data_IF_906878593273
#
_entry.id   IF_906878593273
#
_cell.length_a   1.000
_cell.length_b   1.000
_cell.length_c   1.000
_cell.angle_alpha   90.00
_cell.angle_beta   90.00
_cell.angle_gamma   90.00
#
_symmetry.space_group_name_H-M   'P 1'
#
loop_
_entity.id
_entity.type
_entity.pdbx_description
1 polymer ?
#
# COMPACT_ATOMS: atom_id res chain seq x y z
N UNK A 1 19.57 -18.14 -9.55
CA UNK A 1 18.98 -17.14 -9.13
C UNK A 1 17.88 -16.33 -10.20
N UNK A 2 16.83 -16.68 -10.82
CA UNK A 2 15.79 -16.12 -11.45
C UNK A 2 14.81 -15.78 -10.93
N UNK A 3 14.50 -14.23 -10.76
CA UNK A 3 13.36 -13.58 -10.54
C UNK A 3 13.28 -13.53 -12.03
N UNK A 4 11.82 -14.22 -12.58
CA UNK A 4 11.42 -13.62 -14.24
C UNK A 4 9.58 -13.33 -13.54
N UNK A 5 9.87 -12.12 -14.53
CA UNK A 5 8.53 -11.79 -15.10
C UNK A 5 7.24 -10.69 -13.94
N UNK A 6 7.42 -9.82 -14.64
CA UNK A 6 6.07 -9.01 -15.39
C UNK A 6 5.27 -8.94 -14.12
N UNK A 7 4.77 -7.56 -13.51
CA UNK A 7 3.86 -7.33 -13.71
C UNK A 7 3.39 -6.44 -13.78
N UNK A 8 2.60 -5.65 -14.76
CA UNK A 8 2.82 -4.36 -15.61
C UNK A 8 1.39 -4.24 -14.92
N UNK A 9 1.41 -2.75 -14.13
CA UNK A 9 0.40 -2.44 -13.74
C UNK A 9 -0.38 -1.86 -14.90
N UNK A 10 -1.71 -2.13 -14.99
CA UNK A 10 -3.02 -1.12 -15.60
C UNK A 10 -1.91 0.05 -15.84
N UNK A 11 -1.48 0.88 -16.61
CA UNK A 11 -0.84 2.16 -17.00
C UNK A 11 -2.25 2.72 -17.66
N UNK A 12 -3.00 3.62 -17.08
CA UNK A 12 -3.81 4.53 -17.17
C UNK A 12 -2.96 5.88 -17.99
N UNK A 13 -2.92 5.88 -18.94
CA UNK A 13 -2.20 7.37 -20.18
C UNK A 13 -3.17 8.52 -19.40
N UNK A 14 -2.18 9.25 -18.76
CA UNK A 14 -2.35 10.78 -18.28
C UNK A 14 -1.53 11.36 -18.55
N UNK A 15 -2.36 12.87 -19.13
CA UNK A 15 -0.70 13.70 -19.35
C UNK A 15 -0.24 14.52 -18.65
N UNK A 16 1.00 14.68 -18.55
CA UNK A 16 1.67 15.18 -17.48
C UNK A 16 1.63 16.10 -16.79
N UNK A 17 0.90 16.59 -15.74
CA UNK A 17 0.65 17.62 -15.63
C UNK A 17 1.83 18.15 -14.64
N UNK A 18 2.74 18.60 -15.05
CA UNK A 18 4.20 19.35 -14.09
C UNK A 18 3.65 20.06 -13.10
N UNK A 19 3.43 19.12 -12.11
CA UNK A 19 2.78 20.06 -10.43
C UNK A 19 4.21 20.10 -10.39
N UNK A 20 5.67 21.07 -10.12
CA UNK A 20 6.73 20.88 -9.01
C UNK A 20 6.44 19.89 -7.72
N UNK A 21 6.52 18.75 -7.70
CA UNK A 21 6.37 17.75 -6.57
C UNK A 21 6.74 18.72 -5.22
N UNK A 22 6.23 18.57 -3.65
CA UNK A 22 6.68 19.15 -2.99
C UNK A 22 7.84 18.36 -2.36
N UNK A 23 9.05 17.78 -1.91
CA UNK A 23 9.90 17.83 -1.53
C UNK A 23 9.47 17.11 0.08
N UNK A 24 8.50 17.74 0.84
CA UNK A 24 7.97 17.58 1.92
C UNK A 24 7.03 16.28 2.28
N UNK A 25 5.96 16.33 0.85
CA UNK A 25 5.09 15.51 0.84
C UNK A 25 5.96 14.18 0.39
N UNK A 26 7.00 13.80 -0.66
CA UNK A 26 7.53 13.00 -0.86
C UNK A 26 8.11 12.70 0.12
N UNK A 27 9.38 13.15 0.69
CA UNK A 27 9.34 12.19 1.95
C UNK A 27 8.14 12.18 3.17
N UNK A 28 7.55 12.59 3.45
CA UNK A 28 6.25 12.12 4.27
C UNK A 28 5.26 10.76 3.44
N UNK A 29 5.81 10.58 1.98
CA UNK A 29 4.89 9.57 1.66
C UNK A 29 6.02 8.09 1.90
N UNK A 30 7.26 8.74 1.80
CA UNK A 30 8.68 7.69 2.02
C UNK A 30 8.70 6.96 2.94
N UNK A 31 8.46 7.95 4.71
CA UNK A 31 8.30 7.79 5.45
C UNK A 31 6.97 6.86 6.05
N UNK A 32 5.90 7.11 5.51
CA UNK A 32 4.75 6.16 5.64
C UNK A 32 4.78 4.57 5.01
N UNK A 33 5.65 4.91 3.75
CA UNK A 33 5.65 3.69 3.24
C UNK A 33 6.69 2.76 3.96
N UNK A 34 7.84 2.92 4.63
CA UNK A 34 8.90 2.36 5.11
C UNK A 34 7.75 2.00 6.30
N UNK A 35 7.15 2.92 7.16
CA UNK A 35 6.55 2.22 8.18
C UNK A 35 5.44 1.44 7.76
N UNK A 36 4.47 0.98 6.81
CA UNK A 36 3.77 -0.02 6.74
C UNK A 36 4.64 -1.27 5.91
N UNK A 37 5.22 -1.15 5.37
CA UNK A 37 6.07 -1.93 4.83
C UNK A 37 7.23 -2.92 6.23
N UNK A 38 7.64 -1.98 7.05
CA UNK A 38 7.98 -2.50 8.19
C UNK A 38 6.58 -3.33 8.94
N UNK A 39 5.08 -3.28 9.45
CA UNK A 39 4.37 -3.66 10.00
C UNK A 39 4.11 -5.12 8.80
N UNK A 40 3.62 -4.92 7.66
CA UNK A 40 3.15 -5.97 6.70
C UNK A 40 4.39 -6.18 5.57
N UNK A 41 5.44 -6.76 6.15
CA UNK A 41 6.66 -7.71 5.04
C UNK A 41 6.15 -8.58 4.21
N UNK A 42 4.45 -9.19 4.46
CA UNK A 42 4.05 -9.92 3.06
C UNK A 42 3.09 -9.04 2.20
N UNK A 43 3.02 -8.17 2.61
CA UNK A 43 2.16 -7.08 1.57
C UNK A 43 3.36 -6.10 0.38
N UNK A 44 3.24 -5.90 -0.68
CA UNK A 44 3.84 -5.15 -1.71
C UNK A 44 3.05 -3.51 -1.34
N UNK A 45 3.50 -2.53 -0.82
CA UNK A 45 3.74 -1.49 -0.76
C UNK A 45 4.12 -0.14 -0.96
N UNK A 46 2.94 0.72 -2.28
CA UNK A 46 3.63 1.58 -2.86
C UNK A 46 2.15 2.75 -2.98
N UNK A 47 2.97 4.35 -3.56
CA UNK A 47 1.90 5.27 -3.13
C UNK A 47 1.88 5.49 -5.03
N UNK A 48 1.02 5.40 -5.43
CA UNK A 48 0.49 5.91 -6.67
C UNK A 48 0.08 7.11 -7.03
N UNK A 49 1.27 7.86 -6.89
CA UNK A 49 1.35 9.41 -7.82
C UNK A 49 0.24 10.00 -8.68
N UNK A 50 0.40 9.50 -9.54
CA UNK A 50 -0.95 9.48 -10.78
C UNK A 50 -2.44 9.73 -9.97
N UNK A 51 -2.59 8.77 -9.02
CA UNK A 51 -4.36 8.57 -8.32
C UNK A 51 -4.15 9.60 -7.22
N UNK A 52 -2.83 9.53 -6.30
CA UNK A 52 -3.03 10.47 -4.88
C UNK A 52 -3.32 9.35 -4.22
N UNK A 53 -3.50 8.15 -4.20
CA UNK A 53 -3.68 7.17 -3.60
C UNK A 53 -2.69 6.10 -2.81
N UNK A 54 -2.51 5.31 -1.68
CA UNK A 54 -2.11 4.07 -1.40
C UNK A 54 -2.47 3.09 -1.64
N UNK A 55 -1.36 2.25 -2.21
CA UNK A 55 -2.27 0.71 -2.72
C UNK A 55 -1.33 -0.74 -1.92
N UNK A 56 -1.69 -1.74 -1.57
CA UNK A 56 -1.25 -2.84 -1.43
C UNK A 56 -1.50 -3.66 -1.84
N UNK A 57 -0.79 -4.69 -2.47
CA UNK A 57 -0.95 -6.43 -2.64
C UNK A 57 -0.68 -7.19 -1.70
N UNK A 58 -1.32 -7.93 -1.14
CA UNK A 58 -0.85 -9.25 -0.26
C UNK A 58 -0.83 -10.09 -1.05
N UNK A 59 0.10 -11.13 -1.15
CA UNK A 59 0.80 -12.36 -1.33
C UNK A 59 -0.05 -12.97 -0.38
N UNK A 60 -1.14 -13.71 -1.38
CA UNK A 60 -2.19 -15.29 -0.72
C UNK A 60 -1.25 -16.10 -1.08
N UNK A 61 -0.85 -16.97 -0.16
CA UNK A 61 -0.16 -18.62 -0.48
C UNK A 61 -0.87 -19.80 -0.68
N UNK A 62 -2.56 -19.25 -0.95
CA UNK A 62 -3.12 -19.84 -1.17
C UNK A 62 -4.54 -19.77 -2.73
N UNK A 63 -3.72 -18.37 -3.13
CA UNK A 63 -5.07 -18.10 -4.32
C UNK A 63 -4.51 -16.54 -4.92
N UNK A 64 -5.19 -15.99 -5.63
CA UNK A 64 -4.79 -14.75 -6.76
C UNK A 64 -4.68 -13.45 -5.16
N UNK A 65 -3.19 -12.73 -5.17
CA UNK A 65 -2.89 -11.53 -4.72
C UNK A 65 -3.88 -10.78 -4.76
N UNK A 66 -4.68 -10.25 -3.65
CA UNK A 66 -5.55 -9.31 -3.07
C UNK A 66 -4.87 -7.83 -3.28
N UNK A 67 -5.34 -6.82 -4.19
CA UNK A 67 -5.32 -5.21 -4.55
C UNK A 67 -5.94 -4.52 -3.49
N UNK A 68 -5.10 -3.61 -2.35
CA UNK A 68 -6.20 -2.65 -2.22
C UNK A 68 -5.98 -1.61 -1.91
N UNK A 69 -6.65 -0.24 -1.61
CA UNK A 69 -6.50 0.67 -2.12
C UNK A 69 -7.06 1.81 -1.14
N UNK A 70 -6.13 2.88 -0.93
CA UNK A 70 -6.53 3.78 0.51
C UNK A 70 -6.35 5.00 0.00
N UNK A 71 -7.16 6.16 0.60
CA UNK A 71 -6.66 7.39 0.18
C UNK A 71 -5.32 7.71 1.23
N UNK A 72 -5.22 7.53 2.76
CA UNK A 72 -4.37 7.98 3.42
C UNK A 72 -3.78 6.47 4.09
N UNK A 73 -2.36 6.54 4.49
CA UNK A 73 -1.78 5.40 4.93
C UNK A 73 -2.36 4.80 6.33
N UNK A 74 -2.74 5.24 7.07
CA UNK A 74 -3.57 4.66 8.15
C UNK A 74 -4.69 4.20 7.88
N UNK A 75 -5.30 4.21 6.68
CA UNK A 75 -6.79 3.20 6.44
C UNK A 75 -6.72 1.99 5.67
N UNK A 76 -5.01 2.09 4.79
CA UNK A 76 -4.33 1.18 4.55
C UNK A 76 -3.79 -0.11 5.33
N UNK A 77 -3.36 0.51 6.44
CA UNK A 77 -3.16 -0.23 7.55
C UNK A 77 -4.42 -1.07 7.95
N UNK A 78 -5.41 -0.59 7.97
CA UNK A 78 -6.72 -0.90 8.73
C UNK A 78 -7.12 -2.11 7.75
N UNK A 79 -7.26 -1.73 6.62
CA UNK A 79 -7.46 -3.01 5.23
C UNK A 79 -6.69 -3.97 5.47
N UNK A 80 -5.38 -3.55 5.59
CA UNK A 80 -4.14 -4.99 6.03
C UNK A 80 -4.53 -6.04 7.14
N UNK A 81 -4.44 -5.38 8.09
CA UNK A 81 -4.34 -5.49 9.69
C UNK A 81 -6.06 -6.87 9.73
N UNK A 82 -7.19 -6.02 8.77
CA UNK A 82 -8.25 -7.03 9.07
C UNK A 82 -8.13 -7.91 8.44
N UNK A 83 -7.14 -8.26 7.92
CA UNK A 83 -6.84 -9.64 6.51
C UNK A 83 -5.11 -10.68 7.07
N UNK A 84 -4.31 -10.09 7.59
CA UNK A 84 -3.02 -10.01 8.04
C UNK A 84 -3.34 -11.07 9.31
N UNK A 85 -4.06 -11.32 9.93
CA UNK A 85 -4.71 -11.98 11.08
C UNK A 85 -5.33 -10.34 12.15
N UNK A 86 -6.50 -10.31 12.26
CA UNK A 86 -7.37 -9.47 13.68
C UNK A 86 -6.47 -9.50 14.81
N UNK A 87 -6.21 -8.72 15.85
CA UNK A 87 -5.78 -9.06 16.96
C UNK A 87 -6.98 -9.36 18.03
N UNK A 88 -7.73 -10.09 18.58
CA UNK A 88 -8.95 -9.74 19.66
C UNK A 88 -9.42 -8.47 19.50
N UNK A 89 -10.32 -8.06 19.18
CA UNK A 89 -10.76 -6.87 20.00
C UNK A 89 -11.11 -6.70 21.08
N UNK A 90 -10.28 -6.91 22.78
CA UNK A 90 -10.91 -7.06 23.56
C UNK A 90 -11.54 -5.64 23.79
N UNK A 91 -13.41 -6.24 24.18
CA UNK A 91 -13.91 -4.88 24.57
C UNK A 91 -13.48 -4.45 25.58
N UNK A 92 -13.60 -2.72 25.51
CA UNK A 92 -13.66 -1.99 26.84
C UNK A 92 -14.64 -2.65 28.24
N UNK A 93 -13.86 -2.91 29.04
CA UNK A 93 -14.14 -3.52 30.28
C UNK A 93 -14.74 -1.92 30.93
N UNK A 94 -16.05 -2.39 30.97
CA UNK A 94 -16.54 -1.25 31.40
C UNK A 94 -16.46 -1.17 33.12
#
# INVERSE_FOLDING_TARGET
>A
MMWLSGFAAPSPSVPAGTGREDPGRLAGIRAAQRELRARFPSAVIWYGRATGRWWATVDHQRGPGRLYKARIPAELAALLHGRVGSPPRRPPVR
#
